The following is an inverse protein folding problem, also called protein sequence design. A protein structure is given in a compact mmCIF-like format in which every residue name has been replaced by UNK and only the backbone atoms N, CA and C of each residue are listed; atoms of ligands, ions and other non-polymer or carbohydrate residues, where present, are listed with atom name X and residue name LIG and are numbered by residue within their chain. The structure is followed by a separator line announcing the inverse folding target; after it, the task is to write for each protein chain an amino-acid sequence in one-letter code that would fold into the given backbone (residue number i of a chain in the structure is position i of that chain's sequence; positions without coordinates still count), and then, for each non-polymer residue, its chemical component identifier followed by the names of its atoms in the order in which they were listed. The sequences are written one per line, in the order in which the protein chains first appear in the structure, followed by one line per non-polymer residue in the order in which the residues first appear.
data_IF_960493897229
#
_entry.id   IF_960493897229
#
_cell.length_a   1.000
_cell.length_b   1.000
_cell.length_c   1.000
_cell.angle_alpha   90.00
_cell.angle_beta   90.00
_cell.angle_gamma   90.00
#
_symmetry.space_group_name_H-M   'P 1'
#
loop_
_entity.id
_entity.type
_entity.pdbx_description
1 polymer ?
#
# COMPACT_ATOMS: atom_id res chain seq x y z
N UNK A 1 -1.85 27.57 -7.55
CA UNK A 1 -1.62 26.71 -9.05
C UNK A 1 -0.70 25.56 -8.31
N UNK A 2 -1.17 24.54 -7.97
CA UNK A 2 -0.04 23.27 -7.54
C UNK A 2 0.81 23.12 -8.73
N UNK A 3 1.92 23.55 -9.57
CA UNK A 3 2.89 22.24 -9.95
C UNK A 3 2.77 21.00 -9.87
N UNK A 4 2.49 20.44 -10.33
CA UNK A 4 2.55 19.01 -10.45
C UNK A 4 3.39 18.52 -11.22
N UNK A 5 4.05 17.46 -10.47
CA UNK A 5 5.51 16.82 -11.07
C UNK A 5 5.40 16.21 -12.35
N UNK A 6 5.12 16.35 -13.26
CA UNK A 6 4.70 15.42 -14.44
C UNK A 6 5.15 14.31 -14.37
N UNK A 7 6.06 13.33 -13.50
CA UNK A 7 6.64 12.22 -13.27
C UNK A 7 7.08 12.72 -11.66
N UNK A 8 7.10 11.08 -11.01
CA UNK A 8 7.38 11.26 -9.42
C UNK A 8 8.20 10.08 -9.47
N UNK A 9 9.10 9.67 -8.50
CA UNK A 9 9.01 8.43 -7.60
C UNK A 9 9.32 8.21 -6.81
N UNK A 10 8.64 7.58 -5.27
CA UNK A 10 9.03 7.68 -4.02
C UNK A 10 9.31 5.96 -3.40
N UNK A 11 9.58 6.50 -2.51
CA UNK A 11 9.87 4.69 -1.79
C UNK A 11 9.99 5.31 -0.36
N UNK A 12 9.58 4.36 0.08
CA UNK A 12 8.99 4.18 1.67
C UNK A 12 9.64 3.03 2.55
N UNK A 13 10.24 2.89 3.41
CA UNK A 13 10.30 1.44 4.26
C UNK A 13 8.72 1.13 4.55
N UNK A 14 8.69 -0.08 4.76
CA UNK A 14 7.65 -0.71 5.43
C UNK A 14 7.53 -1.03 6.82
N UNK A 15 7.17 -0.65 7.86
CA UNK A 15 7.56 -0.82 9.49
C UNK A 15 6.24 -1.57 10.27
N UNK A 16 6.70 -2.25 11.20
CA UNK A 16 5.86 -2.98 12.28
C UNK A 16 5.64 -1.87 13.14
N UNK A 17 4.15 -1.33 13.18
CA UNK A 17 3.59 0.11 13.93
C UNK A 17 4.28 -0.06 15.73
N UNK A 18 4.59 -1.42 16.22
CA UNK A 18 5.05 -1.20 17.53
C UNK A 18 6.01 -1.78 17.87
N UNK A 19 7.39 -2.15 16.93
CA UNK A 19 8.54 -1.59 17.15
C UNK A 19 9.75 -1.47 16.50
N UNK A 20 8.87 -0.64 15.15
CA UNK A 20 9.70 0.00 14.52
C UNK A 20 10.64 -0.90 13.32
N UNK A 21 10.07 -2.59 13.34
CA UNK A 21 10.92 -3.06 12.26
C UNK A 21 10.97 -3.23 11.31
N UNK A 22 11.90 -2.95 10.46
CA UNK A 22 11.36 -2.86 9.08
C UNK A 22 11.38 -4.04 8.27
N UNK A 23 10.48 -4.63 7.46
CA UNK A 23 9.93 -5.62 7.12
C UNK A 23 10.06 -5.32 5.57
N UNK A 24 9.95 -4.60 4.89
CA UNK A 24 9.49 -4.62 3.40
C UNK A 24 10.07 -3.15 3.04
N UNK A 25 9.39 -2.76 1.51
CA UNK A 25 9.67 -1.61 1.33
C UNK A 25 7.99 -1.01 0.43
N UNK A 26 7.79 -0.19 0.11
CA UNK A 26 6.55 -0.02 -1.39
C UNK A 26 7.56 1.19 -1.96
N UNK A 27 7.29 1.29 -3.45
CA UNK A 27 7.91 1.98 -4.43
C UNK A 27 6.41 2.65 -5.30
N UNK A 28 6.23 3.99 -5.12
CA UNK A 28 5.33 4.61 -5.95
C UNK A 28 5.97 5.42 -7.18
N UNK A 29 5.05 5.23 -8.69
CA UNK A 29 5.56 5.83 -9.18
C UNK A 29 4.34 6.81 -9.92
N UNK A 30 4.80 7.87 -10.61
CA UNK A 30 3.85 8.16 -11.61
C UNK A 30 4.32 9.08 -12.57
N UNK A 31 3.78 8.54 -14.34
CA UNK A 31 5.04 8.77 -15.64
C UNK A 31 3.77 8.62 -16.50
N UNK A 32 3.80 9.20 -17.56
CA UNK A 32 3.03 9.12 -18.97
C UNK A 32 1.76 8.72 -18.16
N UNK A 33 0.98 9.78 -17.32
CA UNK A 33 -0.52 9.37 -16.42
C UNK A 33 -0.93 8.29 -15.90
N UNK A 34 0.31 6.93 -15.79
CA UNK A 34 -0.06 6.33 -14.96
C UNK A 34 0.27 5.96 -13.73
N UNK A 35 -0.27 5.86 -13.09
CA UNK A 35 0.45 5.88 -11.49
C UNK A 35 0.57 4.11 -11.43
N UNK A 36 1.40 3.78 -10.46
CA UNK A 36 1.63 2.54 -10.51
C UNK A 36 2.48 2.24 -8.66
N UNK A 37 2.05 1.68 -8.07
CA UNK A 37 2.51 0.98 -6.57
C UNK A 37 3.07 -0.17 -7.08
N UNK A 38 4.40 -1.12 -6.21
CA UNK A 38 4.75 -2.27 -5.64
C UNK A 38 5.50 -1.95 -4.22
N UNK A 39 4.97 -3.12 -3.60
CA UNK A 39 5.75 -3.62 -2.50
C UNK A 39 6.23 -4.79 -2.65
N UNK A 40 7.02 -5.14 -2.01
CA UNK A 40 7.76 -6.21 -1.34
C UNK A 40 7.83 -6.23 0.47
N UNK A 41 7.27 -7.40 1.10
CA UNK A 41 7.43 -7.48 2.28
C UNK A 41 7.84 -8.94 2.97
N UNK A 42 8.75 -9.04 3.95
CA UNK A 42 8.72 -10.26 4.57
C UNK A 42 8.15 -10.36 5.69
N UNK A 43 7.07 -10.83 5.50
CA UNK A 43 5.79 -11.48 6.76
C UNK A 43 5.75 -12.78 6.87
N UNK A 44 5.34 -13.16 8.07
CA UNK A 44 4.85 -14.64 8.34
C UNK A 44 3.38 -14.97 7.87
N UNK A 45 3.29 -16.05 7.83
CA UNK A 45 1.81 -16.44 6.94
C UNK A 45 0.64 -15.54 7.97
N UNK A 46 -0.49 -15.33 7.10
CA UNK A 46 -1.72 -14.91 8.21
C UNK A 46 -2.43 -15.51 8.79
N UNK A 47 -3.41 -14.96 9.63
CA UNK A 47 -4.41 -16.64 10.54
C UNK A 47 -4.88 -17.37 9.09
N UNK A 48 -5.03 -18.61 9.61
CA UNK A 48 -6.43 -19.51 8.75
C UNK A 48 -7.65 -18.24 8.43
N UNK A 49 -8.26 -18.84 7.02
CA UNK A 49 -9.18 -17.86 6.54
C UNK A 49 -8.45 -16.39 6.73
N UNK A 50 -7.61 -15.90 6.54
CA UNK A 50 -7.68 -14.44 6.82
C UNK A 50 -6.47 -14.04 5.08
N UNK A 51 -6.46 -13.03 4.88
CA UNK A 51 -5.15 -12.90 4.12
C UNK A 51 -4.55 -10.83 4.38
N UNK A 52 -3.35 -10.87 3.50
CA UNK A 52 -2.80 -9.13 3.68
C UNK A 52 -3.59 -8.10 2.93
N UNK A 53 -3.85 -7.20 3.11
CA UNK A 53 -4.78 -6.36 2.32
C UNK A 53 -3.72 -4.89 2.87
N UNK A 54 -3.60 -4.36 1.57
CA UNK A 54 -2.73 -3.21 1.55
C UNK A 54 -3.84 -1.82 1.01
N UNK A 55 -3.70 -0.96 1.72
CA UNK A 55 -4.09 0.55 1.48
C UNK A 55 -2.90 1.42 1.36
N UNK A 56 -3.49 3.07 0.05
CA UNK A 56 -3.10 3.97 0.47
C UNK A 56 -4.40 5.21 1.46
N UNK A 57 -3.47 6.06 2.07
CA UNK A 57 -4.22 7.06 2.61
C UNK A 57 -3.61 8.29 2.30
N UNK A 58 -5.09 9.20 2.16
CA UNK A 58 -4.64 10.75 1.77
C UNK A 58 -5.57 11.17 3.21
N UNK A 59 -5.24 12.19 3.68
CA UNK A 59 -5.89 13.05 5.16
C UNK A 59 -6.52 14.36 4.15
N UNK A 60 -6.34 14.99 3.13
CA UNK A 60 -6.89 15.92 2.59
C UNK A 60 -7.02 16.35 1.31
N UNK A 61 -8.58 16.08 0.63
CA UNK A 61 -9.12 15.35 1.55
C UNK A 61 -9.34 14.03 2.14
N UNK A 62 -9.87 13.92 3.08
CA UNK A 62 -9.72 12.22 3.55
C UNK A 62 -9.77 11.43 2.58
N UNK A 63 -9.05 10.05 2.44
CA UNK A 63 -9.36 9.43 1.59
C UNK A 63 -8.35 7.89 1.51
N UNK A 64 -9.43 6.98 1.72
CA UNK A 64 -8.47 5.72 2.02
C UNK A 64 -8.88 4.92 -0.02
N UNK A 65 -8.04 3.87 -0.17
CA UNK A 65 -8.11 3.39 -1.61
C UNK A 65 -7.47 2.03 -0.82
N UNK A 66 -8.15 1.22 -1.51
CA UNK A 66 -7.73 -0.14 -1.12
C UNK A 66 -6.99 0.00 -2.81
N UNK A 67 -5.52 -0.96 -2.40
CA UNK A 67 -5.10 -1.33 -3.93
C UNK A 67 -4.61 -2.68 -3.99
N UNK A 68 -5.47 -3.41 -3.25
CA UNK A 68 -5.20 -4.79 -3.73
C UNK A 68 -4.79 -5.90 -2.53
N UNK A 69 -4.91 -6.91 -2.71
CA UNK A 69 -4.29 -8.47 -2.13
C UNK A 69 -2.85 -8.22 -1.87
N UNK A 70 -2.25 -8.92 -1.23
CA UNK A 70 -0.81 -8.55 -1.35
C UNK A 70 -0.68 -10.47 -1.37
N UNK A 71 0.44 -10.98 -2.42
CA UNK A 71 0.45 -11.93 -2.95
C UNK A 71 1.66 -12.75 -2.55
N UNK A 72 2.24 -14.49 -1.94
CA UNK A 72 2.49 -14.35 -1.61
C UNK A 72 3.40 -14.83 -2.98
N UNK A 73 4.97 -14.79 -2.71
CA UNK A 73 5.81 -15.25 -4.24
C UNK A 73 6.41 -16.32 -3.80
N UNK A 74 6.87 -17.27 -4.94
CA UNK A 74 7.02 -18.22 -4.80
C UNK A 74 8.57 -18.63 -3.77
N UNK A 75 9.08 -17.33 -3.70
CA UNK A 75 10.87 -16.84 -2.68
C UNK A 75 9.74 -16.74 -1.47
N UNK A 76 8.51 -16.57 -1.22
CA UNK A 76 8.28 -16.64 -0.10
C UNK A 76 7.85 -15.01 0.82
N UNK A 77 8.43 -14.21 -0.39
CA UNK A 77 8.24 -12.86 0.13
C UNK A 77 6.57 -12.76 -0.36
N UNK A 78 5.86 -11.65 0.35
CA UNK A 78 4.48 -10.89 -0.13
C UNK A 78 4.83 -9.61 -1.04
N UNK A 79 4.49 -10.05 -2.14
CA UNK A 79 4.49 -8.61 -3.01
C UNK A 79 3.19 -8.26 -3.53
N UNK A 80 2.83 -7.12 -4.00
CA UNK A 80 1.80 -6.90 -4.60
C UNK A 80 2.36 -5.88 -6.03
N UNK A 81 1.55 -5.50 -7.11
CA UNK A 81 1.57 -4.44 -8.03
C UNK A 81 0.26 -3.99 -8.26
N UNK A 82 0.29 -2.78 -8.09
CA UNK A 82 -0.80 -1.81 -8.24
C UNK A 82 -0.69 -1.01 -9.68
N UNK A 83 -1.45 -0.69 -10.58
CA UNK A 83 -1.49 0.67 -11.43
C UNK A 83 -2.90 0.67 -11.98
N UNK A 84 -3.17 2.13 -11.93
CA UNK A 84 -4.56 2.96 -12.35
C UNK A 84 -3.90 3.95 -13.29
N UNK A 85 -4.39 3.54 -14.57
CA UNK A 85 -4.60 4.84 -15.58
C UNK A 85 -5.42 5.78 -15.45
N UNK A 86 -5.05 7.22 -16.43
CA UNK A 86 -6.17 8.04 -16.83
C UNK A 86 -6.46 8.78 -15.54
N UNK A 87 -5.90 8.71 -14.49
CA UNK A 87 -5.83 8.83 -12.98
C UNK A 87 -6.81 10.47 -12.90
N UNK A 88 -5.66 11.85 -13.49
CA UNK A 88 -7.01 13.04 -13.12
C UNK A 88 -6.47 13.53 -11.42
N UNK A 89 -5.82 12.60 -10.94
CA UNK A 89 -5.91 12.11 -9.41
C UNK A 89 -4.61 12.33 -8.38
N UNK A 90 -4.29 13.26 -7.70
CA UNK A 90 -3.41 13.66 -7.02
C UNK A 90 -3.35 12.36 -5.98
N UNK A 91 -2.40 11.31 -6.61
CA UNK A 91 -2.05 9.91 -6.35
C UNK A 91 -0.36 10.54 -5.09
N UNK A 92 -0.10 11.99 -5.59
CA UNK A 92 1.27 12.65 -4.96
C UNK A 92 0.52 12.53 -3.49
N UNK A 93 -0.38 12.83 -3.11
CA UNK A 93 -1.30 13.37 -2.04
C UNK A 93 -1.27 12.30 -0.69
N UNK A 94 -1.11 10.46 -1.46
CA UNK A 94 -1.76 9.75 -0.75
C UNK A 94 -0.42 9.26 -0.17
N UNK A 95 0.15 9.88 1.47
CA UNK A 95 1.35 10.21 2.13
C UNK A 95 1.77 8.78 3.05
N UNK A 96 0.63 7.73 3.12
CA UNK A 96 0.76 6.49 3.67
C UNK A 96 0.08 5.55 3.08
N UNK A 97 0.69 3.96 3.22
CA UNK A 97 0.97 2.70 2.78
C UNK A 97 0.24 1.81 4.32
N UNK A 98 -0.42 1.19 4.39
CA UNK A 98 -1.22 -0.01 5.26
C UNK A 98 -1.55 -0.94 4.75
N UNK A 99 -0.58 -1.96 5.45
CA UNK A 99 -1.02 -3.53 5.32
C UNK A 99 -1.49 -4.43 6.19
N UNK A 100 -2.98 -4.79 6.08
CA UNK A 100 -3.39 -5.35 7.16
C UNK A 100 -3.40 -6.45 6.83
N UNK A 101 -4.42 -7.28 8.15
CA UNK A 101 -4.36 -9.50 7.93
C UNK A 101 -5.98 -8.33 7.90
N UNK A 102 -6.92 -9.11 6.76
CA UNK A 102 -8.37 -9.35 6.44
C UNK A 102 -8.93 -10.72 6.26
N UNK A 103 -10.02 -10.27 6.93
CA UNK A 103 -10.71 -11.93 7.08
C UNK A 103 -11.38 -12.26 5.64
N UNK A 104 -11.14 -13.30 5.03
CA UNK A 104 -11.79 -13.82 3.53
C UNK A 104 -13.07 -14.08 3.47
N UNK A 105 -13.86 -13.57 4.75
CA UNK A 105 -15.19 -14.18 5.04
C UNK A 105 -16.07 -12.75 4.96
N UNK A 106 -15.24 -11.59 4.36
CA UNK A 106 -15.89 -10.28 4.48
C UNK A 106 -15.37 -9.31 3.89
N UNK A 107 -15.88 -8.73 3.10
CA UNK A 107 -15.51 -7.71 2.20
C UNK A 107 -15.34 -6.70 3.02
N UNK A 108 -13.77 -6.01 3.30
CA UNK A 108 -13.32 -4.99 3.80
C UNK A 108 -14.17 -3.41 3.33
N UNK A 109 -14.34 -2.20 4.09
CA UNK A 109 -14.55 -1.09 3.38
C UNK A 109 -13.50 -0.14 3.38
N UNK A 110 -12.94 -0.87 4.54
CA UNK A 110 -11.72 0.26 6.07
C UNK A 110 -10.90 -1.00 5.59
N UNK A 111 -9.46 -0.75 5.78
CA UNK A 111 -9.00 -1.48 6.33
C UNK A 111 -9.01 -1.94 7.98
N UNK A 112 -8.90 -2.93 9.02
CA UNK A 112 -8.52 -3.27 9.84
C UNK A 112 -7.84 -2.40 11.01
N UNK A 113 -8.28 -1.99 11.78
CA UNK A 113 -8.15 -1.17 12.90
C UNK A 113 -6.64 -1.78 13.22
N UNK A 114 -5.74 -3.03 12.81
CA UNK A 114 -4.95 -3.59 13.13
C UNK A 114 -4.06 -3.53 12.31
N UNK A 115 -3.00 -2.58 12.34
CA UNK A 115 -2.06 -2.69 10.78
C UNK A 115 -0.61 -3.55 10.87
N UNK A 116 -0.31 -4.24 9.97
CA UNK A 116 0.82 -5.35 10.22
C UNK A 116 1.67 -4.50 9.93
N UNK A 117 1.60 -3.51 9.05
CA UNK A 117 3.20 -2.60 8.38
C UNK A 117 2.24 -1.29 8.06
N UNK A 118 3.43 -0.09 8.15
CA UNK A 118 2.83 1.04 7.88
C UNK A 118 3.91 1.82 6.99
N UNK A 119 4.17 2.42 6.56
CA UNK A 119 4.88 3.20 5.82
C UNK A 119 4.40 4.71 5.54
N UNK A 120 5.68 6.06 5.15
CA UNK A 120 4.80 6.94 5.30
C UNK A 120 6.03 7.71 3.37
N UNK A 121 5.37 7.76 2.38
CA UNK A 121 6.08 8.24 1.49
C UNK A 121 6.36 10.23 1.14
#
# INVERSE_FOLDING_TARGET
MKEFSASFEKTTFLQVPSTGEVLGSATRTYENDIFSLTLSASLTEPKEDNHYEAWIIRLTPFKITDIGQVSKSESGTYDLQYTESNTGADYEDFSTIVITEESDSETAETPNEIHVLEGTF
#
